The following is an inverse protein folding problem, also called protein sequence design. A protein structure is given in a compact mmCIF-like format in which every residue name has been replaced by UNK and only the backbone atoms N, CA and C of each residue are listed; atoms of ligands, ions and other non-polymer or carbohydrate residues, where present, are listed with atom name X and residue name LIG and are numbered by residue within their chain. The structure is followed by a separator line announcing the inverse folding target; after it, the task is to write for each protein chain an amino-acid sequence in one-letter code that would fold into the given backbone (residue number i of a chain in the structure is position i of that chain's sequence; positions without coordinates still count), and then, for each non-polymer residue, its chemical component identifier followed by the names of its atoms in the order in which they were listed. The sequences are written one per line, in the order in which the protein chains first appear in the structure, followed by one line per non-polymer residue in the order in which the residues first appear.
data_IF_269929933039
#
_entry.id   IF_269929933039
#
_cell.length_a   1.000
_cell.length_b   1.000
_cell.length_c   1.000
_cell.angle_alpha   90.00
_cell.angle_beta   90.00
_cell.angle_gamma   90.00
#
_symmetry.space_group_name_H-M   'P 1'
#
loop_
_entity.id
_entity.type
_entity.pdbx_description
1 polymer ?
#
# COMPACT_ATOMS: atom_id res chain seq x y z
N UNK A 1 49.63 -24.57 -8.97
CA UNK A 1 49.17 -23.71 -8.53
C UNK A 1 48.66 -21.93 -8.99
N UNK A 2 47.36 -23.16 -9.55
CA UNK A 2 46.51 -22.04 -10.67
C UNK A 2 45.32 -22.27 -10.23
N UNK A 3 44.92 -23.15 -8.90
CA UNK A 3 43.26 -23.31 -8.68
C UNK A 3 42.63 -22.26 -7.81
N UNK A 4 43.64 -21.60 -7.06
CA UNK A 4 43.35 -20.55 -6.22
C UNK A 4 42.57 -19.36 -6.61
N UNK A 5 42.79 -18.79 -7.62
CA UNK A 5 42.48 -17.67 -8.45
C UNK A 5 40.64 -17.82 -9.22
N UNK A 6 40.23 -18.99 -9.23
CA UNK A 6 39.02 -19.25 -9.97
C UNK A 6 37.70 -19.46 -8.57
N UNK A 7 38.28 -19.24 -7.60
CA UNK A 7 37.01 -19.77 -6.52
C UNK A 7 36.70 -18.32 -6.02
N UNK A 8 37.55 -17.43 -6.25
CA UNK A 8 37.00 -15.70 -5.82
C UNK A 8 36.08 -14.96 -6.47
N UNK A 9 35.76 -16.03 -7.58
CA UNK A 9 34.64 -15.19 -8.40
C UNK A 9 33.31 -15.03 -7.91
N UNK A 10 33.01 -16.48 -7.42
CA UNK A 10 31.96 -16.59 -7.23
C UNK A 10 30.74 -16.03 -6.30
N UNK A 11 31.11 -15.21 -5.64
CA UNK A 11 30.91 -14.47 -4.18
C UNK A 11 30.56 -12.69 -4.75
N UNK A 12 30.11 -12.69 -5.62
CA UNK A 12 29.63 -11.16 -5.88
C UNK A 12 28.10 -10.75 -6.89
N UNK A 13 27.25 -11.44 -6.44
CA UNK A 13 26.22 -11.55 -6.85
C UNK A 13 24.34 -11.47 -6.45
N UNK A 14 24.84 -10.92 -4.95
CA UNK A 14 23.37 -10.70 -4.37
C UNK A 14 23.53 -9.26 -4.40
N UNK A 15 23.00 -8.54 -5.63
CA UNK A 15 22.72 -7.41 -5.44
C UNK A 15 21.31 -7.48 -5.39
N UNK A 16 20.77 -7.74 -3.77
CA UNK A 16 18.97 -7.40 -4.48
C UNK A 16 18.67 -6.11 -4.67
N UNK A 17 18.14 -6.04 -5.58
CA UNK A 17 17.40 -5.15 -6.36
C UNK A 17 16.37 -4.68 -5.43
N UNK A 18 16.44 -3.39 -4.15
CA UNK A 18 14.99 -2.87 -3.78
C UNK A 18 14.73 -2.29 -5.09
N UNK A 19 13.75 -2.67 -6.14
CA UNK A 19 12.78 -2.72 -6.75
C UNK A 19 11.57 -2.33 -6.02
N UNK A 20 11.10 -0.97 -5.41
CA UNK A 20 10.14 -0.49 -4.87
C UNK A 20 9.25 -0.66 -5.70
N UNK A 21 8.88 -1.80 -6.30
CA UNK A 21 7.63 -1.70 -7.22
C UNK A 21 6.58 -2.15 -6.07
N UNK A 22 5.29 -2.71 -5.97
CA UNK A 22 4.41 -3.26 -5.19
C UNK A 22 4.84 -4.72 -6.01
N UNK A 23 4.84 -4.89 -5.15
CA UNK A 23 5.21 -6.59 -4.89
C UNK A 23 3.94 -7.46 -5.81
N UNK A 24 3.92 -8.17 -6.35
CA UNK A 24 2.19 -8.58 -6.70
C UNK A 24 2.65 -9.80 -6.04
N UNK A 25 1.59 -10.22 -4.89
CA UNK A 25 1.74 -10.97 -4.32
C UNK A 25 0.43 -10.65 -3.32
N UNK A 26 -0.53 -12.16 -2.64
CA UNK A 26 -1.87 -11.92 -1.83
C UNK A 26 -1.70 -10.94 -0.84
N UNK A 27 -3.16 -10.26 -0.46
CA UNK A 27 -3.33 -9.16 0.19
C UNK A 27 -3.41 -10.34 1.96
N UNK A 28 -2.80 -9.86 3.07
CA UNK A 28 -2.57 -10.66 3.98
C UNK A 28 -4.50 -10.10 4.68
N UNK A 29 -4.94 -9.12 4.73
CA UNK A 29 -6.44 -9.25 4.76
C UNK A 29 -6.73 -8.16 3.68
N UNK A 30 -7.98 -8.10 3.33
CA UNK A 30 -9.10 -7.00 2.69
C UNK A 30 -8.42 -5.71 2.64
N UNK A 31 -7.94 -5.36 1.77
CA UNK A 31 -7.94 -3.56 1.96
C UNK A 31 -6.31 -3.41 1.82
N UNK A 32 -5.29 -4.61 2.83
CA UNK A 32 -4.06 -4.28 2.77
C UNK A 32 -3.36 -4.41 1.15
N UNK A 33 -1.98 -4.49 0.92
CA UNK A 33 -1.40 -4.24 -0.13
C UNK A 33 -1.35 -5.68 -0.83
N UNK A 34 -1.33 -5.52 -2.43
CA UNK A 34 -1.43 -6.78 -2.62
C UNK A 34 -3.32 -7.20 -3.36
N UNK A 35 -3.03 -8.74 -4.06
CA UNK A 35 -4.68 -9.05 -4.57
C UNK A 35 -5.76 -9.86 -3.14
N UNK A 36 -6.94 -9.56 -3.44
CA UNK A 36 -7.76 -10.14 -3.27
C UNK A 36 -9.19 -10.73 -4.06
N UNK A 37 -9.38 -12.02 -4.17
CA UNK A 37 -10.54 -12.66 -4.91
C UNK A 37 -11.96 -13.22 -3.35
N UNK A 38 -12.70 -12.12 -4.36
CA UNK A 38 -14.14 -12.51 -3.79
C UNK A 38 -14.87 -13.46 -4.57
N UNK A 39 -15.29 -14.32 -4.60
CA UNK A 39 -16.32 -15.28 -5.58
C UNK A 39 -17.71 -14.44 -5.30
N UNK A 40 -18.41 -13.98 -6.46
CA UNK A 40 -19.95 -13.27 -6.71
C UNK A 40 -20.80 -14.29 -6.82
N UNK A 41 -20.31 -14.97 -8.09
CA UNK A 41 -21.45 -16.28 -7.89
C UNK A 41 -20.63 -17.67 -8.60
N UNK A 42 -21.24 -18.51 -9.13
CA UNK A 42 -20.37 -19.80 -9.63
C UNK A 42 -19.65 -19.53 -10.88
N UNK A 43 -20.04 -18.27 -11.92
CA UNK A 43 -19.30 -17.44 -12.83
C UNK A 43 -18.36 -16.46 -12.74
N UNK A 44 -19.19 -15.69 -11.69
CA UNK A 44 -18.88 -14.52 -11.17
C UNK A 44 -17.73 -14.15 -10.05
N UNK A 45 -16.63 -13.31 -10.66
CA UNK A 45 -15.34 -13.13 -9.23
C UNK A 45 -15.26 -11.27 -9.35
N UNK A 46 -14.58 -11.09 -8.18
CA UNK A 46 -14.42 -9.70 -7.87
C UNK A 46 -13.27 -9.74 -7.51
N UNK A 47 -12.41 -9.14 -8.54
CA UNK A 47 -10.58 -9.19 -7.88
C UNK A 47 -10.10 -7.68 -7.76
N UNK A 48 -9.65 -7.81 -6.66
CA UNK A 48 -8.96 -6.43 -5.95
C UNK A 48 -7.63 -6.26 -6.34
N UNK A 49 -6.85 -5.23 -6.40
CA UNK A 49 -5.43 -4.88 -5.92
C UNK A 49 -5.30 -3.79 -5.81
N UNK A 50 -4.85 -3.63 -4.84
CA UNK A 50 -4.15 -2.90 -3.92
C UNK A 50 -2.66 -2.70 -4.13
N UNK A 51 -2.42 -1.26 -4.63
CA UNK A 51 -1.05 -0.93 -4.84
C UNK A 51 -0.39 0.02 -3.54
N UNK A 52 0.95 0.14 -3.47
CA UNK A 52 1.53 0.71 -2.51
C UNK A 52 1.50 2.41 -2.77
N UNK A 53 2.33 2.97 -1.92
CA UNK A 53 2.01 4.97 -2.58
C UNK A 53 3.36 4.66 -3.32
N UNK A 54 3.93 3.78 -4.12
CA UNK A 54 4.72 4.50 -5.22
C UNK A 54 4.45 3.10 -6.28
N UNK A 55 3.60 2.38 -6.68
CA UNK A 55 2.92 2.38 -7.88
C UNK A 55 1.99 3.13 -8.19
N UNK A 56 2.00 3.18 -9.33
CA UNK A 56 1.19 3.93 -10.55
C UNK A 56 -0.19 3.13 -10.57
N UNK A 57 -1.20 3.83 -10.93
CA UNK A 57 -2.59 3.80 -11.42
C UNK A 57 -2.57 2.70 -12.69
N UNK A 58 -2.17 2.96 -13.43
CA UNK A 58 -2.02 1.93 -14.88
C UNK A 58 -1.73 0.24 -14.31
N UNK A 59 -0.17 0.53 -13.61
CA UNK A 59 0.40 -0.70 -12.90
C UNK A 59 -0.21 -1.53 -11.96
N UNK A 60 -1.50 -0.98 -11.29
CA UNK A 60 -2.02 -1.78 -10.38
C UNK A 60 -3.18 -1.95 -11.05
N UNK A 61 -3.90 -1.37 -12.05
CA UNK A 61 -4.86 -1.76 -13.03
C UNK A 61 -4.27 -3.45 -14.01
N UNK A 62 -2.97 -3.27 -14.31
CA UNK A 62 -2.25 -4.29 -14.85
C UNK A 62 -2.08 -5.85 -14.00
N UNK A 63 -1.77 -5.14 -12.69
CA UNK A 63 -1.66 -6.74 -11.57
C UNK A 63 -3.34 -6.74 -11.64
N UNK A 64 -4.42 -6.10 -10.73
CA UNK A 64 -5.53 -6.56 -11.24
C UNK A 64 -6.26 -7.28 -12.53
N UNK A 65 -5.71 -6.66 -13.57
CA UNK A 65 -6.46 -7.99 -14.80
C UNK A 65 -5.59 -9.07 -15.05
N UNK A 66 -3.90 -9.09 -14.70
CA UNK A 66 -3.38 -10.19 -14.17
C UNK A 66 -3.99 -11.04 -13.78
N UNK A 67 -4.66 -10.56 -12.50
CA UNK A 67 -4.68 -11.48 -11.40
C UNK A 67 -6.47 -12.30 -12.19
N UNK A 68 -7.32 -11.63 -12.55
CA UNK A 68 -8.41 -12.59 -12.90
C UNK A 68 -8.18 -12.76 -14.27
N UNK A 69 -6.82 -13.03 -15.46
CA UNK A 69 -6.61 -13.59 -15.90
C UNK A 69 -6.20 -15.35 -15.34
N UNK A 70 -5.21 -15.02 -14.37
CA UNK A 70 -4.59 -16.06 -13.15
C UNK A 70 -5.67 -16.92 -13.07
N UNK A 71 -6.66 -16.28 -11.92
CA UNK A 71 -7.75 -16.57 -11.40
C UNK A 71 -8.64 -18.21 -12.37
N UNK A 72 -9.01 -16.93 -13.41
CA UNK A 72 -9.60 -17.86 -14.95
C UNK A 72 -9.32 -19.08 -15.11
N UNK A 73 -7.92 -19.10 -15.52
CA UNK A 73 -7.05 -20.50 -15.59
C UNK A 73 -6.94 -21.18 -14.54
N UNK A 74 -7.15 -20.89 -13.21
CA UNK A 74 -7.02 -21.61 -12.04
C UNK A 74 -8.47 -22.28 -11.88
N UNK A 75 -9.46 -21.92 -11.67
CA UNK A 75 -10.81 -22.14 -12.38
C UNK A 75 -11.26 -22.90 -13.49
N UNK A 76 -10.11 -23.30 -14.06
CA UNK A 76 -10.60 -24.24 -15.35
C UNK A 76 -11.32 -23.55 -16.55
N UNK A 77 -11.39 -21.92 -16.47
CA UNK A 77 -11.76 -21.17 -17.40
C UNK A 77 -10.98 -20.69 -18.48
N UNK A 78 -11.21 -20.39 -20.24
CA UNK A 78 -10.18 -20.25 -20.73
C UNK A 78 -10.46 -18.65 -20.93
N UNK A 79 -11.47 -17.82 -20.27
CA UNK A 79 -11.37 -16.91 -21.37
C UNK A 79 -12.60 -15.71 -20.20
N UNK A 80 -12.20 -14.49 -19.81
CA UNK A 80 -13.27 -13.78 -19.00
C UNK A 80 -13.52 -12.44 -19.62
N UNK A 81 -14.93 -12.25 -19.32
CA UNK A 81 -15.64 -11.02 -19.57
C UNK A 81 -15.45 -9.84 -18.33
N UNK A 82 -15.26 -8.91 -18.33
CA UNK A 82 -15.01 -7.52 -17.26
C UNK A 82 -16.28 -7.11 -17.33
N UNK A 83 -17.14 -6.95 -16.61
CA UNK A 83 -17.91 -6.39 -16.16
C UNK A 83 -18.41 -5.25 -15.42
N UNK A 84 -17.60 -5.00 -14.90
CA UNK A 84 -17.21 -3.87 -14.51
C UNK A 84 -15.95 -3.48 -13.65
N UNK A 85 -15.34 -2.23 -14.08
CA UNK A 85 -14.09 -1.65 -13.10
C UNK A 85 -13.89 -0.39 -12.65
N UNK A 86 -13.70 -0.72 -10.76
CA UNK A 86 -13.69 0.16 -10.21
C UNK A 86 -11.87 0.89 -9.50
N UNK A 87 -11.68 1.89 -10.18
CA UNK A 87 -10.34 2.34 -9.56
C UNK A 87 -10.70 3.87 -8.87
N UNK A 88 -9.98 3.41 -7.42
CA UNK A 88 -9.89 4.00 -6.30
C UNK A 88 -8.81 4.77 -5.40
N UNK A 89 -8.91 5.57 -5.72
CA UNK A 89 -7.34 6.40 -5.22
C UNK A 89 -7.35 6.55 -3.24
N UNK A 90 -6.68 6.62 -2.11
CA UNK A 90 -6.85 6.46 -1.18
C UNK A 90 -5.61 7.33 -0.92
N UNK A 91 -5.59 8.69 -0.52
CA UNK A 91 -5.19 8.89 -0.02
C UNK A 91 -5.32 9.08 2.01
N UNK A 92 -3.92 9.28 2.61
CA UNK A 92 -3.72 9.02 3.90
C UNK A 92 -2.62 9.99 4.07
N UNK A 93 -2.77 10.97 5.13
CA UNK A 93 -1.97 11.79 5.64
C UNK A 93 -1.78 12.11 6.74
N UNK A 94 -0.28 11.60 7.09
CA UNK A 94 -0.03 11.54 8.85
C UNK A 94 0.64 13.21 9.03
N UNK A 95 0.05 13.53 9.98
CA UNK A 95 0.73 14.79 10.61
C UNK A 95 2.09 14.30 11.60
N UNK A 96 2.91 14.35 12.01
CA UNK A 96 4.27 14.23 12.80
C UNK A 96 3.98 15.66 13.02
N UNK A 97 4.83 15.84 14.48
CA UNK A 97 4.45 16.83 15.17
C UNK A 97 6.07 16.45 15.96
N UNK A 98 7.28 17.29 15.62
CA UNK A 98 8.30 17.13 16.32
C UNK A 98 9.05 18.81 16.87
N UNK A 99 9.78 18.59 17.97
CA UNK A 99 10.18 20.07 18.21
C UNK A 99 9.61 20.02 20.00
N UNK A 100 8.50 19.48 20.03
CA UNK A 100 7.78 20.55 21.05
C UNK A 100 8.66 20.33 22.65
N UNK A 101 8.78 21.81 23.18
CA UNK A 101 9.26 21.79 24.55
C UNK A 101 8.07 21.68 25.60
N UNK A 102 8.19 20.63 26.61
CA UNK A 102 7.42 20.99 27.36
C UNK A 102 8.08 22.11 28.78
N UNK A 103 7.59 23.02 29.27
CA UNK A 103 7.99 23.78 30.12
C UNK A 103 7.58 23.69 31.18
N UNK A 104 7.88 22.54 32.16
CA UNK A 104 7.85 21.69 33.43
C UNK A 104 6.57 22.84 34.71
N UNK A 105 5.54 22.35 34.60
CA UNK A 105 5.16 23.35 35.84
C UNK A 105 5.31 23.05 37.24
N UNK A 106 6.00 24.62 37.22
CA UNK A 106 6.12 24.71 38.86
C UNK A 106 5.07 24.95 39.80
N UNK A 107 5.80 25.28 41.01
CA UNK A 107 5.15 26.12 42.06
C UNK A 107 5.38 27.60 42.33
N UNK A 108 4.55 28.39 42.55
CA UNK A 108 4.34 29.67 42.74
C UNK A 108 4.12 30.38 44.35
N UNK A 109 4.93 30.39 44.72
CA UNK A 109 4.90 30.73 45.86
C UNK A 109 4.32 32.59 45.80
N UNK A 110 2.96 32.76 46.64
CA UNK A 110 2.36 34.26 47.10
C UNK A 110 2.17 34.54 48.42
N UNK A 111 3.02 35.87 48.60
CA UNK A 111 2.88 36.10 49.59
C UNK A 111 1.56 37.46 49.82
N UNK A 112 0.66 37.03 50.15
CA UNK A 112 -0.44 37.90 50.35
C UNK A 112 -0.48 38.97 51.98
N UNK A 113 0.11 40.18 52.49
CA UNK A 113 0.60 41.00 53.60
C UNK A 113 -0.65 41.90 53.78
N UNK A 114 -1.53 41.68 54.61
CA UNK A 114 -2.53 42.66 54.87
C UNK A 114 -1.79 44.02 56.33
N UNK A 115 -2.38 44.85 56.46
CA UNK A 115 -2.19 45.69 57.57
C UNK A 115 -1.41 44.85 59.25
N UNK A 116 -2.01 43.74 58.85
CA UNK A 116 -1.76 43.59 60.67
C UNK A 116 -0.99 41.92 60.27
N UNK A 117 -1.45 40.98 59.04
CA UNK A 117 -0.77 39.76 58.89
C UNK A 117 -0.52 39.69 57.74
N UNK A 118 0.53 38.64 57.26
CA UNK A 118 0.58 37.88 55.98
C UNK A 118 0.75 36.49 56.16
N UNK A 119 -0.17 36.25 55.37
CA UNK A 119 -0.17 34.77 54.72
C UNK A 119 0.91 34.27 53.13
N UNK A 120 1.23 32.96 53.26
CA UNK A 120 2.21 32.62 52.31
C UNK A 120 1.29 31.55 51.47
N UNK A 121 0.90 31.43 50.24
CA UNK A 121 0.47 30.39 50.05
C UNK A 121 1.33 29.50 48.28
N UNK A 122 0.98 28.68 48.34
CA UNK A 122 1.85 27.74 47.32
C UNK A 122 0.57 27.50 46.23
N UNK A 123 0.60 28.43 45.19
CA UNK A 123 0.02 27.36 44.39
C UNK A 123 0.65 26.46 42.93
N UNK A 124 0.07 25.64 42.41
CA UNK A 124 0.72 24.97 41.20
C UNK A 124 0.85 25.79 39.90
N UNK A 125 1.78 26.43 39.22
CA UNK A 125 1.62 26.43 37.65
C UNK A 125 1.50 25.68 36.76
N UNK A 126 0.60 25.13 35.89
CA UNK A 126 0.54 24.38 34.95
C UNK A 126 1.56 23.98 33.61
N UNK A 127 2.27 23.46 33.49
CA UNK A 127 3.07 23.31 32.04
C UNK A 127 2.65 23.78 31.64
N UNK A 128 3.46 24.42 30.17
CA UNK A 128 3.13 25.14 28.97
C UNK A 128 4.11 24.37 28.05
N UNK A 129 3.40 24.12 26.67
CA UNK A 129 4.14 23.56 25.74
C UNK A 129 4.08 25.00 24.76
N UNK A 130 5.43 25.07 24.03
CA UNK A 130 5.73 25.95 23.45
C UNK A 130 6.91 25.06 21.98
N UNK A 131 6.71 25.79 21.54
CA UNK A 131 7.25 25.65 19.48
C UNK A 131 6.73 24.48 19.29
N UNK A 132 7.14 24.03 18.12
CA UNK A 132 7.01 22.43 17.33
C UNK A 132 6.79 23.05 16.34
N UNK A 133 7.25 22.03 15.14
CA UNK A 133 7.19 21.88 13.57
C UNK A 133 6.35 20.70 13.43
N UNK A 134 4.91 20.84 12.93
CA UNK A 134 4.29 19.92 11.65
C UNK A 134 4.85 19.70 10.66
N UNK A 135 4.93 18.02 10.99
CA UNK A 135 5.48 18.01 8.95
C UNK A 135 4.27 16.71 9.13
N UNK A 136 3.63 17.49 8.14
CA UNK A 136 2.88 16.38 7.19
C UNK A 136 2.97 15.57 5.74
N UNK A 137 2.61 14.21 6.09
CA UNK A 137 2.88 13.79 5.00
C UNK A 137 2.16 13.29 4.20
N UNK A 138 1.67 13.31 3.61
CA UNK A 138 0.64 12.90 2.20
C UNK A 138 1.07 11.25 1.45
N UNK A 139 0.42 10.26 1.62
CA UNK A 139 0.85 9.02 0.49
C UNK A 139 -0.64 8.81 0.05
N UNK A 140 -0.38 8.76 -1.53
CA UNK A 140 -1.69 8.21 -2.38
C UNK A 140 -0.99 6.60 -2.66
N UNK A 141 -2.34 6.13 -2.93
CA UNK A 141 -2.23 4.36 -2.97
C UNK A 141 -3.43 4.23 -3.96
N UNK A 142 -2.78 3.66 -5.20
CA UNK A 142 -4.73 3.20 -5.60
C UNK A 142 -5.23 2.60 -5.88
N UNK A 143 -6.05 1.57 -5.54
CA UNK A 143 -6.84 0.39 -5.71
C UNK A 143 -7.87 -0.10 -7.18
N UNK A 144 -7.56 -1.04 -7.85
CA UNK A 144 -8.80 -1.36 -8.75
C UNK A 144 -9.00 -2.83 -8.52
N UNK A 145 -10.44 -2.51 -8.71
CA UNK A 145 -11.73 -3.70 -8.52
C UNK A 145 -11.89 -4.02 -9.68
N UNK A 146 -11.99 -4.94 -10.15
CA UNK A 146 -12.41 -5.75 -11.55
C UNK A 146 -13.46 -6.80 -10.92
N UNK A 147 -14.64 -6.83 -11.55
CA UNK A 147 -15.91 -8.05 -11.78
C UNK A 147 -15.63 -8.48 -12.75
N UNK A 148 -15.11 -10.19 -12.81
CA UNK A 148 -15.13 -10.74 -14.10
C UNK A 148 -16.06 -11.92 -14.02
N UNK A 149 -16.52 -12.40 -15.01
CA UNK A 149 -17.61 -13.05 -15.25
C UNK A 149 -16.60 -13.98 -16.25
N UNK A 150 -16.44 -15.49 -16.05
CA UNK A 150 -15.49 -16.30 -16.60
C UNK A 150 -16.48 -17.46 -17.42
N UNK A 151 -15.90 -18.24 -18.75
CA UNK A 151 -16.44 -18.83 -19.54
C UNK A 151 -15.35 -19.89 -20.06
N UNK A 152 -15.83 -20.66 -20.80
CA UNK A 152 -15.49 -21.94 -21.76
C UNK A 152 -15.56 -22.26 -22.83
N UNK A 153 -14.84 -22.35 -23.85
CA UNK A 153 -15.20 -22.60 -25.24
C UNK A 153 -15.54 -21.07 -25.85
N UNK A 154 -16.19 -20.91 -26.92
CA UNK A 154 -16.02 -19.77 -27.82
C UNK A 154 -16.49 -18.45 -27.05
N UNK A 155 -15.46 -17.97 -26.91
CA UNK A 155 -15.21 -16.09 -26.24
C UNK A 155 -16.40 -15.24 -26.89
N UNK A 156 -17.13 -14.85 -26.20
CA UNK A 156 -18.23 -13.47 -26.57
C UNK A 156 -16.92 -12.39 -27.17
N UNK A 157 -17.95 -12.09 -28.67
CA UNK A 157 -17.76 -10.90 -29.42
C UNK A 157 -17.68 -9.68 -28.66
N UNK A 158 -17.27 -9.47 -27.39
CA UNK A 158 -17.00 -8.07 -26.73
C UNK A 158 -15.90 -7.83 -26.95
N UNK A 159 -15.83 -6.22 -26.54
CA UNK A 159 -14.35 -5.44 -26.50
C UNK A 159 -13.93 -6.08 -25.15
N UNK A 160 -14.56 -6.26 -24.25
CA UNK A 160 -14.48 -6.53 -22.70
C UNK A 160 -14.01 -7.75 -22.35
N UNK A 161 -13.73 -8.81 -23.40
CA UNK A 161 -13.57 -10.02 -23.16
C UNK A 161 -12.52 -10.32 -23.27
N UNK A 162 -11.31 -11.10 -22.69
CA UNK A 162 -10.01 -11.70 -22.89
C UNK A 162 -9.62 -13.08 -23.04
N UNK A 163 -9.18 -13.49 -24.11
CA UNK A 163 -8.17 -14.77 -23.19
C UNK A 163 -7.39 -14.46 -22.64
N UNK A 164 -7.41 -15.55 -21.24
CA UNK A 164 -6.83 -15.18 -20.19
C UNK A 164 -5.19 -15.77 -20.28
N UNK A 165 -5.38 -17.05 -21.16
CA UNK A 165 -3.69 -17.14 -21.35
C UNK A 165 -2.96 -16.08 -22.02
N UNK A 166 -3.59 -15.71 -23.21
CA UNK A 166 -2.97 -14.52 -24.16
C UNK A 166 -2.75 -13.82 -23.04
N UNK A 167 -3.45 -12.34 -22.31
CA UNK A 167 -3.49 -11.55 -21.42
C UNK A 167 -2.87 -11.94 -20.64
N UNK A 168 -2.62 -12.90 -19.77
CA UNK A 168 -1.24 -13.19 -18.81
C UNK A 168 0.23 -13.29 -19.65
N UNK A 169 0.18 -14.15 -20.47
CA UNK A 169 1.54 -14.06 -20.99
C UNK A 169 2.32 -12.52 -21.57
N UNK A 170 0.93 -11.85 -21.90
CA UNK A 170 1.58 -10.63 -22.68
C UNK A 170 1.76 -9.96 -21.40
N UNK A 171 0.97 -9.43 -20.07
CA UNK A 171 1.30 -8.47 -19.05
C UNK A 171 2.71 -9.10 -18.38
N UNK A 172 2.48 -10.21 -18.06
CA UNK A 172 3.80 -10.78 -17.51
C UNK A 172 5.15 -10.26 -18.85
N UNK A 173 4.98 -10.39 -19.55
CA UNK A 173 6.25 -10.00 -20.65
C UNK A 173 6.64 -8.41 -20.11
N UNK A 174 5.31 -7.72 -20.71
CA UNK A 174 4.99 -6.10 -20.24
C UNK A 174 5.59 -5.75 -18.84
N UNK A 175 5.06 -6.80 -17.82
CA UNK A 175 6.13 -6.06 -16.33
C UNK A 175 7.27 -6.65 -16.11
N UNK A 176 7.89 -7.61 -16.95
CA UNK A 176 9.15 -8.26 -16.72
C UNK A 176 10.07 -7.21 -17.53
N UNK A 177 9.95 -6.46 -17.94
CA UNK A 177 10.58 -5.36 -19.23
C UNK A 177 10.62 -4.23 -18.78
N UNK A 178 9.25 -4.10 -17.89
CA UNK A 178 9.61 -2.58 -17.24
C UNK A 178 9.78 -2.33 -15.52
N UNK A 179 10.72 -3.84 -14.89
CA UNK A 179 12.21 -3.39 -14.55
C UNK A 179 13.16 -2.80 -14.71
#
# INVERSE_FOLDING_TARGET
MQYKLILAVLVTGFLAACSSTSVYQPAEKRGAYGYTETQLGADRYRVTFTGNSVTDKETVNDYAMLRAAELTLQNGYEWFQMVNRDTESKSRSSTNISGMYDYGGGTAVYQRCGLVSCNTYVTQVPSRIDGGVATTTTRTSYQSSLEVKMGKGQMPESAEAYNAQELASTLRRWMNNAK
#
